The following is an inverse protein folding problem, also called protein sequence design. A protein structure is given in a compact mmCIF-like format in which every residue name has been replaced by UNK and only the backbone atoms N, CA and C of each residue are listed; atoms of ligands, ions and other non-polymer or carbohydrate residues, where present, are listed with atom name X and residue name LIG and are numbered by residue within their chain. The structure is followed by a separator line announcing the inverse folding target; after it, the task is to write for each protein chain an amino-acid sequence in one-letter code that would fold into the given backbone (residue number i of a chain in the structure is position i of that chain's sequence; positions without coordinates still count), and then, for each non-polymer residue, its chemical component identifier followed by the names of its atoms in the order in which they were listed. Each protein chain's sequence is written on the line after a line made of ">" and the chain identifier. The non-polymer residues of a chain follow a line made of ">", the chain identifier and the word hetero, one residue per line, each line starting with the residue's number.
data_IF_859626585218
#
_entry.id   IF_859626585218
#
_cell.length_a   1.000
_cell.length_b   1.000
_cell.length_c   1.000
_cell.angle_alpha   90.00
_cell.angle_beta   90.00
_cell.angle_gamma   90.00
#
_symmetry.space_group_name_H-M   'P 1'
#
loop_
_entity.id
_entity.type
_entity.pdbx_description
1 polymer ?
#
# COMPACT_ATOMS: atom_id res chain seq x y z
N UNK A 1 8.65 14.99 15.78
CA UNK A 1 7.76 15.29 15.13
C UNK A 1 5.94 15.15 16.06
N UNK A 2 5.74 15.25 14.75
CA UNK A 2 3.96 15.01 15.98
C UNK A 2 3.47 13.51 16.65
N UNK A 3 4.39 12.55 15.88
CA UNK A 3 3.80 10.98 16.50
C UNK A 3 5.14 10.72 17.93
N UNK A 4 6.33 11.71 17.77
CA UNK A 4 7.22 11.15 18.81
C UNK A 4 7.21 12.26 19.71
N UNK A 5 6.55 13.82 20.16
CA UNK A 5 6.82 14.64 20.78
C UNK A 5 5.93 14.82 21.41
N UNK A 6 5.84 15.12 22.82
CA UNK A 6 4.74 15.51 23.78
C UNK A 6 3.98 16.85 22.99
N UNK A 7 4.98 17.97 22.20
CA UNK A 7 4.39 18.76 22.03
C UNK A 7 4.96 19.57 20.69
N UNK A 8 3.88 20.00 19.70
CA UNK A 8 4.69 20.18 18.53
C UNK A 8 4.47 21.84 17.58
N UNK A 9 5.79 22.53 17.69
CA UNK A 9 4.95 24.10 17.21
C UNK A 9 5.63 23.36 15.17
N UNK A 10 5.04 23.70 14.35
CA UNK A 10 5.24 23.69 13.06
C UNK A 10 5.13 25.14 12.09
N UNK A 11 5.64 25.71 11.46
CA UNK A 11 4.99 26.97 10.56
C UNK A 11 5.64 26.51 9.06
N UNK A 12 4.86 26.03 8.06
CA UNK A 12 5.03 25.32 6.80
C UNK A 12 4.05 26.46 6.05
N UNK A 13 4.35 26.38 5.08
CA UNK A 13 3.62 27.65 3.89
C UNK A 13 1.94 27.39 3.95
N UNK A 14 1.39 26.12 4.19
CA UNK A 14 0.17 25.71 3.99
C UNK A 14 -0.46 25.72 5.89
N UNK A 15 0.58 25.40 6.15
CA UNK A 15 -0.26 25.14 7.86
C UNK A 15 0.92 25.40 8.39
N UNK A 16 0.10 26.15 9.81
CA UNK A 16 0.52 26.61 11.27
C UNK A 16 0.47 25.56 12.26
N UNK A 17 1.29 25.03 13.28
CA UNK A 17 0.47 24.55 14.43
C UNK A 17 1.50 25.45 15.87
N UNK A 18 0.85 25.66 16.15
CA UNK A 18 1.13 26.13 17.68
C UNK A 18 0.76 25.34 19.02
N UNK A 19 1.42 24.76 19.93
CA UNK A 19 1.48 23.67 20.71
C UNK A 19 0.13 22.58 20.77
N UNK A 20 0.80 22.09 19.65
CA UNK A 20 -0.45 20.88 19.24
C UNK A 20 0.46 19.80 19.85
N UNK A 21 -0.64 18.70 19.71
CA UNK A 21 -0.29 17.27 20.19
C UNK A 21 -1.05 16.21 20.28
N UNK A 22 -0.69 15.55 19.89
CA UNK A 22 -1.54 14.27 19.91
C UNK A 22 -1.30 12.96 20.54
N UNK A 23 -2.61 12.51 21.12
CA UNK A 23 -2.77 11.63 22.07
C UNK A 23 -3.79 10.47 21.56
N UNK A 24 -3.80 9.27 21.61
CA UNK A 24 -2.47 8.47 22.18
C UNK A 24 -1.39 8.42 20.79
N UNK A 25 -0.07 8.60 21.52
CA UNK A 25 0.78 8.37 20.56
C UNK A 25 0.44 6.84 19.62
N UNK A 26 1.17 6.89 18.69
CA UNK A 26 1.54 5.61 17.93
C UNK A 26 2.06 4.71 18.32
N UNK A 27 1.74 2.95 19.00
CA UNK A 27 2.28 2.19 19.11
C UNK A 27 3.48 1.79 17.92
N UNK A 28 3.58 2.14 16.54
CA UNK A 28 4.92 1.84 16.00
C UNK A 28 5.45 3.14 16.02
N UNK A 29 7.12 2.67 16.04
CA UNK A 29 7.60 4.01 16.02
C UNK A 29 8.81 4.02 15.16
N UNK A 30 9.39 4.77 14.65
CA UNK A 30 8.78 5.89 15.41
C UNK A 30 7.40 6.75 14.59
N UNK A 31 6.80 6.54 13.87
CA UNK A 31 5.42 6.62 12.95
C UNK A 31 5.18 5.07 12.44
N UNK A 32 3.77 5.46 12.53
CA UNK A 32 2.88 4.11 11.66
C UNK A 32 3.57 3.81 10.51
N UNK A 33 3.69 2.56 9.91
CA UNK A 33 3.94 2.41 8.50
C UNK A 33 3.25 3.74 7.79
N UNK A 34 4.16 3.86 6.73
CA UNK A 34 3.34 4.79 5.57
C UNK A 34 2.98 4.15 3.90
N UNK A 35 1.86 3.88 4.10
CA UNK A 35 1.72 3.13 2.44
C UNK A 35 1.23 4.36 1.60
N UNK A 36 1.78 4.19 0.53
CA UNK A 36 1.66 5.14 -0.58
C UNK A 36 0.76 4.46 -1.85
N UNK A 37 -0.37 5.19 -2.32
CA UNK A 37 -1.25 4.50 -2.96
C UNK A 37 -0.85 5.33 -4.36
N UNK A 38 -0.07 5.44 -5.32
CA UNK A 38 0.76 6.13 -6.25
C UNK A 38 1.02 6.04 -7.48
N UNK A 39 1.11 6.61 -8.36
CA UNK A 39 1.68 6.09 -9.85
C UNK A 39 2.55 7.17 -10.31
N UNK A 40 2.56 8.43 -10.21
CA UNK A 40 2.91 9.39 -11.24
C UNK A 40 4.38 9.25 -10.66
N UNK A 41 5.08 9.70 -11.62
CA UNK A 41 6.67 9.80 -11.56
C UNK A 41 7.33 10.72 -10.88
N UNK A 42 6.65 11.86 -10.12
CA UNK A 42 6.76 12.75 -8.89
C UNK A 42 6.56 12.50 -7.34
N UNK A 43 5.45 11.63 -7.60
CA UNK A 43 5.04 11.24 -6.45
C UNK A 43 5.80 9.97 -6.05
N UNK A 44 6.36 8.68 -7.02
CA UNK A 44 6.66 7.87 -6.63
C UNK A 44 8.11 7.81 -6.06
N UNK A 45 8.79 8.97 -6.44
CA UNK A 45 9.85 9.76 -5.84
C UNK A 45 9.57 9.92 -4.40
N UNK A 46 8.47 11.01 -4.05
CA UNK A 46 8.05 10.57 -2.66
C UNK A 46 7.56 9.27 -2.04
N UNK A 47 7.17 8.76 -2.74
CA UNK A 47 6.92 7.42 -1.89
C UNK A 47 8.47 6.26 -1.53
N UNK A 48 9.06 6.61 -2.45
CA UNK A 48 10.85 6.36 -2.25
C UNK A 48 11.58 7.34 -1.20
N UNK A 49 11.42 8.22 -0.97
CA UNK A 49 11.62 8.67 0.06
C UNK A 49 10.92 8.61 1.13
N UNK A 50 9.73 8.66 1.29
CA UNK A 50 8.96 8.63 2.78
C UNK A 50 8.09 7.36 2.88
N UNK A 51 8.10 6.61 2.25
CA UNK A 51 7.45 5.24 2.08
C UNK A 51 7.75 3.72 2.24
N UNK A 52 7.47 2.86 3.27
CA UNK A 52 7.77 1.71 3.61
C UNK A 52 6.93 1.07 2.35
N UNK A 53 5.70 1.01 2.26
CA UNK A 53 4.95 -0.06 1.12
C UNK A 53 4.62 1.02 0.33
N UNK A 54 4.01 0.07 -1.30
CA UNK A 54 3.83 0.86 -2.25
C UNK A 54 2.48 -0.12 -2.51
N UNK A 55 1.26 0.87 -2.43
CA UNK A 55 0.10 -0.08 -2.40
C UNK A 55 -1.05 0.86 -4.01
N UNK A 56 -0.81 0.35 -5.03
CA UNK A 56 -1.14 1.53 -6.37
C UNK A 56 -2.84 0.58 -6.42
N UNK A 57 -3.22 1.08 -7.17
CA UNK A 57 -4.15 0.68 -8.04
C UNK A 57 -4.27 0.26 -9.29
N UNK A 58 -5.95 -0.11 -9.93
CA UNK A 58 -5.83 0.29 -11.86
C UNK A 58 -5.13 -0.59 -12.46
N UNK A 59 -3.65 -1.07 -12.19
CA UNK A 59 -2.82 -1.39 -12.87
C UNK A 59 -2.47 -2.67 -13.09
N UNK A 60 -2.06 -3.38 -14.19
CA UNK A 60 -1.95 -4.56 -14.51
C UNK A 60 -0.63 -4.97 -14.12
N UNK A 61 -0.37 -6.37 -13.95
CA UNK A 61 0.49 -7.58 -13.40
C UNK A 61 1.97 -6.65 -13.67
N UNK A 62 2.19 -6.10 -15.13
CA UNK A 62 2.97 -5.78 -15.81
C UNK A 62 3.74 -4.67 -15.88
N UNK A 63 2.35 -3.72 -15.83
CA UNK A 63 2.78 -2.19 -14.69
C UNK A 63 3.29 -2.44 -13.22
N UNK A 64 3.06 -3.05 -12.42
CA UNK A 64 3.50 -3.19 -11.31
C UNK A 64 4.32 -3.59 -11.33
N UNK A 65 4.99 -4.73 -12.15
CA UNK A 65 6.52 -4.79 -12.09
C UNK A 65 7.47 -3.82 -12.38
N UNK A 66 6.98 -3.35 -13.42
CA UNK A 66 7.55 -1.68 -13.81
C UNK A 66 7.63 -1.48 -12.34
N UNK A 67 6.39 -0.66 -12.06
CA UNK A 67 6.45 0.06 -11.08
C UNK A 67 7.80 -0.17 -9.30
N UNK A 68 7.52 -1.38 -9.34
CA UNK A 68 8.30 -1.81 -8.28
C UNK A 68 9.67 -1.79 -8.31
N UNK A 69 10.28 -2.34 -10.01
CA UNK A 69 11.75 -1.31 -9.92
C UNK A 69 12.16 -0.30 -10.06
N UNK A 70 11.23 0.77 -10.63
CA UNK A 70 11.29 1.78 -10.37
C UNK A 70 11.35 2.69 -8.96
N UNK A 71 10.67 2.42 -8.22
CA UNK A 71 10.71 2.54 -6.63
C UNK A 71 12.15 1.93 -5.72
N UNK A 72 12.61 0.58 -6.22
CA UNK A 72 13.83 0.29 -5.89
C UNK A 72 14.97 1.05 -6.60
N UNK A 73 14.85 1.46 -7.48
CA UNK A 73 15.95 2.22 -8.41
C UNK A 73 15.87 3.99 -7.93
N UNK A 74 15.09 4.19 -7.54
CA UNK A 74 14.42 5.68 -6.56
C UNK A 74 14.97 5.88 -5.31
N UNK A 75 14.85 4.23 -4.44
CA UNK A 75 15.34 4.04 -3.24
C UNK A 75 17.09 4.25 -3.29
N UNK A 76 17.44 3.31 -3.96
CA UNK A 76 18.98 2.90 -4.71
C UNK A 76 19.69 4.67 -4.70
N UNK A 77 19.21 5.12 -5.46
CA UNK A 77 19.50 6.99 -5.71
C UNK A 77 19.69 7.53 -5.02
N UNK A 78 18.73 7.14 -3.54
CA UNK A 78 18.70 8.15 -2.39
C UNK A 78 19.42 7.52 -1.45
N UNK A 79 20.15 6.46 -1.59
CA UNK A 79 20.94 5.79 -0.72
C UNK A 79 20.19 5.16 0.29
N UNK A 80 18.77 4.79 0.01
CA UNK A 80 18.65 3.80 1.20
C UNK A 80 18.08 2.52 0.87
N UNK A 81 17.77 1.23 1.25
CA UNK A 81 17.51 -0.47 0.90
C UNK A 81 16.65 -0.22 -0.39
N UNK A 82 17.36 -1.24 -1.12
CA UNK A 82 16.07 -0.99 -2.40
C UNK A 82 14.63 -1.95 -2.53
N UNK A 83 14.43 -2.35 -1.46
CA UNK A 83 13.61 -3.58 -0.65
C UNK A 83 12.12 -2.52 -0.31
N UNK A 84 11.33 -3.16 -1.22
CA UNK A 84 10.00 -2.39 -1.26
C UNK A 84 8.78 -2.90 -0.88
N UNK A 85 7.96 -2.78 0.16
CA UNK A 85 7.28 -3.66 0.64
C UNK A 85 5.70 -3.34 -0.53
N UNK A 86 5.28 -4.89 -1.11
CA UNK A 86 4.82 -4.71 -2.16
C UNK A 86 3.24 -5.06 -1.90
N UNK A 87 1.87 -4.10 -2.19
CA UNK A 87 0.98 -4.00 -2.04
C UNK A 87 -0.31 -3.79 -3.13
N UNK A 88 -1.33 -4.32 -3.36
CA UNK A 88 -2.24 -3.77 -4.64
C UNK A 88 -3.81 -4.16 -4.21
N UNK A 89 -4.17 -2.73 -4.22
CA UNK A 89 -5.95 -2.82 -4.35
C UNK A 89 -6.58 -3.51 -5.41
N UNK A 90 -6.84 -4.77 -5.47
CA UNK A 90 -8.20 -4.87 -6.64
C UNK A 90 -9.45 -4.72 -7.23
N UNK A 91 -9.72 -3.07 -7.52
CA UNK A 91 -11.35 -3.00 -7.66
C UNK A 91 -12.02 -3.98 -8.39
N UNK A 92 -11.50 -4.53 -9.46
CA UNK A 92 -11.94 -5.39 -10.75
C UNK A 92 -11.91 -6.94 -9.66
N UNK A 93 -12.27 -7.13 -8.92
CA UNK A 93 -12.08 -8.42 -8.50
C UNK A 93 -12.43 -10.06 -9.32
N UNK A 94 -11.38 -10.78 -9.27
CA UNK A 94 -11.83 -11.91 -9.78
C UNK A 94 -13.21 -12.56 -10.28
N UNK A 95 -13.77 -13.28 -10.69
CA UNK A 95 -14.93 -13.99 -10.94
C UNK A 95 -15.17 -15.20 -10.80
N UNK A 96 -13.68 -15.96 -10.24
CA UNK A 96 -13.86 -17.33 -10.49
C UNK A 96 -12.38 -17.86 -9.38
N UNK A 97 -12.52 -18.76 -8.80
CA UNK A 97 -11.06 -19.21 -8.01
C UNK A 97 -10.18 -19.32 -8.58
N UNK A 98 -9.99 -19.90 -10.33
CA UNK A 98 -8.84 -19.63 -10.75
C UNK A 98 -8.42 -18.53 -10.98
N UNK A 99 -9.30 -17.58 -11.96
CA UNK A 99 -8.84 -16.69 -12.00
C UNK A 99 -8.17 -15.55 -10.85
N UNK A 100 -8.74 -16.19 -9.69
CA UNK A 100 -8.36 -15.36 -8.46
C UNK A 100 -6.60 -15.71 -8.16
N UNK A 101 -6.71 -16.97 -7.89
CA UNK A 101 -5.59 -17.50 -7.75
C UNK A 101 -4.25 -17.19 -9.06
N UNK A 102 -5.03 -17.18 -10.52
CA UNK A 102 -3.89 -17.03 -11.23
C UNK A 102 -3.43 -15.23 -10.80
N UNK A 103 -4.13 -14.17 -10.59
CA UNK A 103 -3.97 -12.90 -10.72
C UNK A 103 -3.25 -12.64 -9.14
N UNK A 104 -3.47 -13.67 -8.38
CA UNK A 104 -2.48 -13.12 -7.13
C UNK A 104 -1.50 -14.13 -7.22
N UNK A 105 -1.00 -14.98 -8.25
CA UNK A 105 0.12 -15.40 -8.74
C UNK A 105 0.90 -14.32 -9.73
N UNK A 106 0.34 -13.92 -10.50
CA UNK A 106 0.89 -12.88 -11.43
C UNK A 106 1.16 -11.75 -10.62
N UNK A 107 0.72 -11.13 -9.68
CA UNK A 107 1.03 -10.05 -9.14
C UNK A 107 1.96 -10.44 -7.73
N UNK A 108 2.20 -11.86 -7.09
CA UNK A 108 3.24 -12.44 -6.60
C UNK A 108 4.80 -12.50 -7.22
N UNK A 109 4.58 -12.63 -8.36
CA UNK A 109 5.56 -12.94 -9.31
C UNK A 109 6.14 -11.58 -9.96
N UNK A 110 5.62 -10.70 -9.54
CA UNK A 110 6.00 -9.44 -9.92
C UNK A 110 6.32 -8.42 -8.01
N UNK A 111 6.44 -9.15 -7.31
CA UNK A 111 7.20 -8.54 -6.19
C UNK A 111 5.62 -8.34 -5.00
N UNK A 112 4.53 -8.54 -5.50
CA UNK A 112 3.70 -8.21 -4.33
C UNK A 112 3.45 -9.22 -3.09
N UNK A 113 3.14 -8.76 -1.79
CA UNK A 113 3.00 -9.18 -0.84
C UNK A 113 2.00 -9.43 0.02
N UNK A 114 1.13 -8.04 -0.36
CA UNK A 114 -0.19 -7.81 -0.25
C UNK A 114 -1.22 -7.85 -0.88
N UNK A 115 -1.94 -8.75 -1.72
CA UNK A 115 -3.28 -8.68 -2.87
C UNK A 115 -4.67 -8.14 -2.06
N UNK A 116 -4.79 -7.10 -1.67
CA UNK A 116 -6.34 -6.56 -1.32
C UNK A 116 -7.68 -6.38 -2.42
N UNK A 117 -8.48 -7.07 -2.30
CA UNK A 117 -9.61 -7.04 -3.43
C UNK A 117 -10.62 -5.70 -2.03
N UNK A 118 -11.24 -5.28 -2.83
CA UNK A 118 -11.70 -4.02 -2.74
C UNK A 118 -13.58 -4.28 -3.34
N UNK A 119 -14.42 -4.16 -2.22
CA UNK A 119 -15.70 -4.50 -2.52
C UNK A 119 -16.10 -3.86 -1.75
N UNK A 120 -17.18 -2.52 -2.44
CA UNK A 120 -18.56 -1.77 -2.37
C UNK A 120 -19.76 -2.39 -2.92
N UNK A 121 -20.68 -2.63 -1.77
CA UNK A 121 -21.98 -2.99 -2.39
C UNK A 121 -22.31 -3.57 -3.69
N UNK A 122 -23.58 -4.32 -3.61
CA UNK A 122 -24.38 -4.30 -2.37
C UNK A 122 -23.88 -5.61 -1.20
N UNK A 123 -24.32 -5.03 0.08
CA UNK A 123 -23.46 -5.73 1.20
C UNK A 123 -23.51 -7.23 1.70
N UNK A 124 -24.55 -7.80 1.19
CA UNK A 124 -24.61 -9.21 0.79
C UNK A 124 -24.01 -10.08 -0.19
N UNK A 125 -24.04 -9.21 -1.05
CA UNK A 125 -22.52 -9.86 -2.32
C UNK A 125 -21.32 -9.63 -1.62
N UNK A 126 -20.75 -8.53 -1.24
CA UNK A 126 -19.96 -8.45 -0.70
C UNK A 126 -19.41 -9.51 0.89
N UNK A 127 -20.36 -10.13 1.40
CA UNK A 127 -20.06 -10.88 2.61
C UNK A 127 -20.03 -13.05 1.79
N UNK A 128 -20.49 -12.27 0.64
CA UNK A 128 -20.07 -13.87 0.03
C UNK A 128 -19.10 -14.18 -0.05
N UNK A 129 -18.69 -13.05 -1.13
CA UNK A 129 -17.18 -12.99 -1.80
C UNK A 129 -16.45 -13.15 -0.37
N UNK A 130 -16.38 -12.37 0.43
CA UNK A 130 -15.51 -12.74 1.70
C UNK A 130 -15.67 -14.11 2.24
N UNK A 131 -16.96 -14.80 2.14
CA UNK A 131 -17.10 -15.75 2.12
C UNK A 131 -16.02 -17.18 1.29
N UNK A 132 -16.51 -16.68 -0.41
CA UNK A 132 -15.81 -17.48 -1.18
C UNK A 132 -14.30 -17.49 -0.99
N UNK A 133 -13.81 -15.96 -1.18
CA UNK A 133 -12.14 -15.91 -0.53
C UNK A 133 -11.71 -16.74 0.21
N UNK A 134 -12.30 -16.86 1.64
CA UNK A 134 -11.94 -17.26 2.74
C UNK A 134 -12.11 -19.02 2.57
N UNK A 135 -13.04 -19.68 2.09
CA UNK A 135 -13.20 -21.17 1.84
C UNK A 135 -12.97 -21.76 0.49
N UNK A 136 -12.44 -21.06 -0.97
CA UNK A 136 -12.34 -21.57 -2.16
C UNK A 136 -10.88 -20.98 -1.98
N UNK A 137 -10.07 -19.57 -2.10
CA UNK A 137 -8.95 -18.84 -2.42
C UNK A 137 -8.45 -19.29 -1.19
N UNK A 138 -8.10 -18.58 -0.33
CA UNK A 138 -6.85 -18.91 0.80
C UNK A 138 -6.08 -19.96 1.67
N UNK A 139 -7.62 -21.41 1.22
CA UNK A 139 -6.60 -22.76 1.56
C UNK A 139 -5.96 -22.54 0.80
N UNK A 140 -5.49 -22.45 -0.54
CA UNK A 140 -4.43 -22.47 -1.88
C UNK A 140 -3.07 -22.45 -1.61
N UNK A 141 -2.95 -21.29 -0.46
CA UNK A 141 -1.67 -20.66 -0.02
C UNK A 141 -1.49 -21.04 1.37
#
# INVERSE_FOLDING_TARGET
>A
WLWTEKTVNHQGDYFLSKDAQLEPKPIGKPHPQMWFGVRGPRMMKLAAEYGEAWIPTMITPEEYKDGMHRLSEFKQELGKPPDVYGAIQIYEPPQSTDEALKDIDLFAEAGCQEYGIVWSYPQDEGIKRIEWIANEVMPKF
#
